data_IF_969372596983
#
_entry.id   IF_969372596983
#
_cell.length_a   1.000
_cell.length_b   1.000
_cell.length_c   1.000
_cell.angle_alpha   90.00
_cell.angle_beta   90.00
_cell.angle_gamma   90.00
#
_symmetry.space_group_name_H-M   'P 1'
#
loop_
_entity.id
_entity.type
_entity.pdbx_description
1 polymer ?
#
# COMPACT_ATOMS: atom_id res chain seq x y z
N UNK A 1 27.08 -26.15 13.90
CA UNK A 1 25.86 -26.29 12.87
C UNK A 1 26.07 -24.87 12.59
N UNK A 2 25.91 -24.89 10.97
CA UNK A 2 25.52 -23.37 10.77
C UNK A 2 24.17 -23.41 9.86
N UNK A 3 23.45 -22.06 10.10
CA UNK A 3 22.20 -22.05 9.24
C UNK A 3 22.62 -21.66 7.68
N UNK A 4 21.70 -21.15 7.16
CA UNK A 4 21.83 -20.35 5.92
C UNK A 4 20.59 -20.20 5.27
N UNK A 5 20.94 -18.72 4.66
CA UNK A 5 19.85 -18.39 4.31
C UNK A 5 20.15 -18.28 2.44
N UNK A 6 19.90 -19.09 1.65
CA UNK A 6 19.76 -19.20 0.68
C UNK A 6 19.15 -18.53 -0.64
N UNK A 7 19.43 -17.16 -0.93
CA UNK A 7 18.62 -16.49 -2.18
C UNK A 7 18.27 -17.03 -3.20
N UNK A 8 18.30 -18.36 -3.49
CA UNK A 8 18.32 -19.03 -4.86
C UNK A 8 17.31 -17.80 -5.74
N UNK A 9 18.30 -17.93 -6.89
CA UNK A 9 18.12 -16.66 -7.55
C UNK A 9 16.66 -16.79 -8.95
N UNK A 10 16.45 -18.37 -8.94
CA UNK A 10 15.05 -18.37 -9.51
C UNK A 10 13.94 -18.27 -8.77
N UNK A 11 14.05 -18.45 -7.34
CA UNK A 11 13.14 -17.98 -6.20
C UNK A 11 12.93 -16.39 -6.24
N UNK A 12 14.13 -15.64 -6.40
CA UNK A 12 14.19 -14.29 -6.44
C UNK A 12 13.41 -13.65 -7.24
N UNK A 13 13.44 -14.16 -8.59
CA UNK A 13 13.30 -13.87 -9.59
C UNK A 13 11.14 -14.20 -9.91
N UNK A 14 10.90 -15.03 -8.94
CA UNK A 14 9.82 -15.57 -8.81
C UNK A 14 9.00 -14.13 -8.09
N UNK A 15 9.90 -14.08 -7.20
CA UNK A 15 8.86 -13.02 -5.86
C UNK A 15 8.56 -11.46 -6.24
N UNK A 16 10.07 -11.75 -7.54
CA UNK A 16 10.01 -10.39 -8.29
C UNK A 16 9.03 -9.98 -9.22
N UNK A 17 8.30 -10.98 -10.10
CA UNK A 17 7.06 -11.29 -11.18
C UNK A 17 6.08 -10.96 -10.33
N UNK A 18 6.12 -12.02 -8.90
CA UNK A 18 4.83 -11.83 -8.51
C UNK A 18 4.31 -10.30 -7.91
N UNK A 19 5.33 -9.61 -7.35
CA UNK A 19 5.45 -7.82 -7.01
C UNK A 19 4.86 -7.29 -8.23
N UNK A 20 5.85 -7.61 -9.79
CA UNK A 20 4.80 -6.90 -10.68
C UNK A 20 3.79 -7.04 -11.62
N UNK A 21 3.05 -8.09 -10.50
CA UNK A 21 1.83 -8.50 -10.97
C UNK A 21 0.74 -7.21 -10.33
N UNK A 22 1.02 -6.60 -9.49
CA UNK A 22 0.48 -5.83 -8.89
C UNK A 22 0.29 -4.18 -9.62
N UNK A 23 1.54 -3.92 -10.55
CA UNK A 23 1.27 -3.19 -11.39
C UNK A 23 0.60 -3.19 -12.42
N UNK A 24 0.25 -4.39 -13.19
CA UNK A 24 -0.64 -4.99 -14.10
C UNK A 24 -2.22 -5.18 -13.55
N UNK A 25 -2.17 -5.78 -12.18
CA UNK A 25 -3.00 -5.31 -11.68
C UNK A 25 -3.79 -4.10 -11.78
N UNK A 26 -3.12 -3.05 -10.80
CA UNK A 26 -3.56 -1.63 -11.03
C UNK A 26 -3.78 -0.70 -12.50
N UNK A 27 -3.04 -1.68 -13.43
CA UNK A 27 -3.28 -0.43 -14.96
C UNK A 27 -5.23 -1.15 -15.14
N UNK A 28 -4.64 -2.62 -14.87
CA UNK A 28 -6.07 -3.38 -15.37
C UNK A 28 -7.67 -2.83 -14.96
N UNK A 29 -7.50 -2.38 -13.56
CA UNK A 29 -8.36 -2.23 -12.66
C UNK A 29 -8.59 -0.33 -12.42
N UNK A 30 -7.27 0.19 -12.42
CA UNK A 30 -7.54 1.77 -12.51
C UNK A 30 -8.43 2.43 -13.79
N UNK A 31 -8.95 1.26 -14.93
CA UNK A 31 -9.53 1.69 -16.34
C UNK A 31 -11.12 2.22 -16.00
N UNK A 32 -11.53 1.91 -14.89
CA UNK A 32 -13.02 1.89 -14.51
C UNK A 32 -13.07 3.44 -13.99
N UNK A 33 -11.80 4.24 -14.09
CA UNK A 33 -12.05 5.99 -13.85
C UNK A 33 -11.62 6.59 -14.22
N UNK A 34 -11.93 6.04 -15.74
CA UNK A 34 -10.98 6.70 -17.02
C UNK A 34 -11.86 8.07 -17.08
N UNK A 35 -13.26 8.15 -16.88
CA UNK A 35 -14.01 8.83 -17.61
C UNK A 35 -14.91 9.26 -16.34
N UNK A 36 -14.94 9.65 -15.01
CA UNK A 36 -15.37 9.81 -13.63
C UNK A 36 -16.85 10.89 -14.33
N UNK A 37 -16.43 12.29 -14.99
CA UNK A 37 -17.39 13.13 -15.14
C UNK A 37 -18.44 12.50 -16.15
N UNK A 38 -18.42 11.68 -17.07
CA UNK A 38 -19.81 10.81 -17.94
C UNK A 38 -20.20 9.64 -16.80
N UNK A 39 -19.41 9.28 -15.97
CA UNK A 39 -20.03 7.88 -14.98
C UNK A 39 -21.01 9.27 -14.40
N UNK A 40 -20.81 9.95 -13.73
CA UNK A 40 -21.46 10.60 -12.81
C UNK A 40 -23.18 11.55 -13.18
N UNK A 41 -22.78 11.87 -14.84
CA UNK A 41 -23.57 12.95 -15.76
C UNK A 41 -24.72 11.53 -15.95
N UNK A 42 -24.46 10.54 -16.51
CA UNK A 42 -25.24 9.49 -17.13
C UNK A 42 -26.08 9.06 -15.77
N UNK A 43 -25.63 8.68 -14.47
CA UNK A 43 -26.37 8.50 -13.34
C UNK A 43 -27.29 9.61 -12.82
N UNK A 44 -27.21 10.87 -12.72
CA UNK A 44 -27.86 11.60 -12.33
C UNK A 44 -29.01 12.07 -13.50
N UNK A 45 -28.58 12.08 -14.83
CA UNK A 45 -29.46 11.61 -16.16
C UNK A 45 -30.59 10.38 -15.98
N UNK A 46 -29.92 9.27 -15.36
CA UNK A 46 -30.66 8.00 -15.02
C UNK A 46 -31.57 8.74 -14.27
N UNK A 47 -31.62 9.21 -13.09
CA UNK A 47 -32.32 9.54 -11.48
C UNK A 47 -33.61 9.98 -12.51
N UNK A 48 -33.14 10.81 -13.14
CA UNK A 48 -34.08 12.00 -13.83
C UNK A 48 -35.20 11.57 -14.32
N UNK A 49 -34.69 10.75 -15.78
CA UNK A 49 -35.48 10.35 -16.79
C UNK A 49 -36.32 9.56 -16.11
N UNK A 50 -35.82 8.41 -15.25
CA UNK A 50 -36.86 7.46 -14.07
C UNK A 50 -37.97 7.95 -13.46
N UNK A 51 -37.25 8.91 -13.28
CA UNK A 51 -38.32 9.47 -12.09
C UNK A 51 -39.66 9.75 -12.26
N UNK A 52 -40.71 8.76 -10.94
CA UNK A 52 -42.26 8.54 -11.21
C UNK A 52 -43.02 9.65 -11.54
N UNK A 53 -43.17 10.66 -12.67
CA UNK A 53 -43.71 11.80 -12.39
C UNK A 53 -45.28 11.75 -12.39
N UNK A 54 -46.04 12.64 -11.85
CA UNK A 54 -47.71 12.80 -12.21
C UNK A 54 -48.12 13.91 -12.31
N UNK A 55 -49.23 14.61 -12.22
CA UNK A 55 -49.45 15.74 -13.06
C UNK A 55 -49.46 16.96 -12.08
N UNK A 56 -48.76 16.90 -10.40
CA UNK A 56 -48.30 17.88 -9.66
C UNK A 56 -46.92 18.10 -9.67
N UNK A 57 -45.97 17.25 -10.07
CA UNK A 57 -44.57 16.94 -10.03
C UNK A 57 -43.88 18.52 -10.39
N UNK A 58 -42.98 19.05 -10.03
CA UNK A 58 -41.89 19.80 -10.08
C UNK A 58 -40.90 19.76 -10.63
N UNK A 59 -40.72 19.03 -12.46
CA UNK A 59 -39.66 19.08 -13.05
C UNK A 59 -38.51 19.85 -12.94
N UNK A 60 -38.52 21.40 -12.32
CA UNK A 60 -37.08 21.87 -11.77
C UNK A 60 -37.02 21.39 -10.62
N UNK A 61 -37.80 20.50 -9.82
CA UNK A 61 -37.20 20.10 -8.14
C UNK A 61 -36.16 19.21 -8.71
N UNK A 62 -37.13 18.19 -9.82
CA UNK A 62 -36.53 16.84 -9.96
C UNK A 62 -34.94 16.87 -10.45
N UNK A 63 -34.96 17.80 -11.29
CA UNK A 63 -34.00 18.24 -12.04
C UNK A 63 -32.54 18.52 -10.98
N UNK A 64 -32.90 19.71 -10.06
CA UNK A 64 -31.93 19.96 -8.87
C UNK A 64 -31.33 18.73 -8.53
N UNK A 65 -32.42 18.03 -7.91
CA UNK A 65 -32.39 16.89 -6.83
C UNK A 65 -31.28 15.84 -8.21
N UNK A 66 -31.60 15.35 -9.46
CA UNK A 66 -30.37 14.41 -9.82
C UNK A 66 -29.23 15.25 -9.96
N UNK A 67 -29.71 16.65 -10.42
CA UNK A 67 -27.62 17.61 -10.24
C UNK A 67 -27.56 17.05 -8.70
N UNK A 68 -27.58 17.29 -7.88
CA UNK A 68 -27.26 16.95 -6.85
C UNK A 68 -26.65 15.67 -6.71
N UNK A 69 -27.50 14.77 -7.02
CA UNK A 69 -26.93 13.09 -6.85
C UNK A 69 -25.92 12.87 -7.86
N UNK A 70 -25.85 13.58 -9.30
CA UNK A 70 -24.98 13.32 -10.56
C UNK A 70 -23.42 13.96 -9.73
N UNK A 71 -23.63 15.27 -8.62
CA UNK A 71 -22.45 15.78 -7.69
C UNK A 71 -22.12 15.03 -6.90
N UNK A 72 -22.68 14.19 -5.93
CA UNK A 72 -22.44 12.96 -4.90
C UNK A 72 -22.16 12.02 -5.50
N UNK A 73 -22.03 11.49 -6.38
CA UNK A 73 -21.61 10.28 -7.74
C UNK A 73 -20.33 10.83 -8.05
N UNK A 74 -20.12 11.93 -8.70
CA UNK A 74 -18.88 12.28 -9.45
C UNK A 74 -17.72 12.22 -7.66
N UNK A 75 -17.96 13.16 -6.35
CA UNK A 75 -17.00 12.69 -5.36
C UNK A 75 -16.92 11.30 -5.15
N UNK A 76 -18.30 10.79 -4.89
CA UNK A 76 -17.65 9.41 -4.47
C UNK A 76 -16.91 8.78 -5.62
N UNK A 77 -16.93 8.75 -6.91
CA UNK A 77 -15.80 7.89 -8.02
C UNK A 77 -14.51 8.67 -7.72
N UNK A 78 -14.15 9.65 -7.47
CA UNK A 78 -12.98 10.24 -7.12
C UNK A 78 -12.60 9.77 -5.78
N UNK A 79 -12.88 9.49 -4.62
CA UNK A 79 -13.04 9.20 -4.09
C UNK A 79 -12.56 7.27 -3.71
N UNK A 80 -13.70 6.81 -4.26
CA UNK A 80 -12.48 5.06 -4.49
C UNK A 80 -11.69 5.39 -5.71
N UNK A 81 -11.40 6.24 -6.43
CA UNK A 81 -9.96 6.05 -7.84
C UNK A 81 -9.03 6.44 -6.48
N UNK A 82 -9.01 7.67 -5.21
CA UNK A 82 -7.69 7.46 -4.67
C UNK A 82 -7.84 6.51 -3.76
N UNK A 83 -8.78 5.21 -3.14
CA UNK A 83 -8.69 4.50 -2.33
C UNK A 83 -8.08 3.09 -2.83
N UNK A 84 -8.29 3.49 -3.96
CA UNK A 84 -8.02 1.94 -4.71
C UNK A 84 -6.30 2.18 -5.22
N UNK A 85 -5.71 3.24 -5.35
CA UNK A 85 -4.35 3.82 -5.68
C UNK A 85 -3.79 3.39 -4.13
N UNK A 86 -4.35 3.79 -2.72
CA UNK A 86 -4.07 3.58 -1.86
C UNK A 86 -3.72 1.82 -0.73
N UNK A 87 -4.97 1.54 -1.50
CA UNK A 87 -4.96 0.09 -1.44
C UNK A 87 -3.80 -0.92 -1.85
N UNK A 88 -3.78 -0.60 -3.55
CA UNK A 88 -2.51 -0.80 -3.93
C UNK A 88 -1.69 -0.93 -3.29
N UNK A 89 -1.47 0.02 -2.76
CA UNK A 89 0.00 0.48 -2.05
C UNK A 89 0.36 -0.48 -1.23
N UNK A 90 -0.80 -0.46 -0.64
CA UNK A 90 -0.70 -1.54 0.92
C UNK A 90 -0.87 -2.47 0.57
N UNK A 91 -1.19 -3.35 -0.44
CA UNK A 91 -0.98 -4.57 -0.70
C UNK A 91 0.20 -4.78 -1.63
N UNK A 92 0.82 -3.99 -2.24
CA UNK A 92 1.85 -3.96 -2.46
C UNK A 92 3.19 -4.43 -1.37
N UNK A 93 3.30 -3.80 0.07
CA UNK A 93 3.75 -3.46 1.07
C UNK A 93 3.65 -4.90 1.88
N UNK A 94 2.21 -5.22 1.80
CA UNK A 94 1.68 -6.82 2.46
C UNK A 94 2.46 -7.31 1.91
N UNK A 95 2.28 -7.63 0.19
CA UNK A 95 2.68 -8.85 -0.28
C UNK A 95 4.20 -9.21 -0.05
N UNK A 96 4.77 -7.92 -0.15
CA UNK A 96 6.66 -8.33 -0.03
C UNK A 96 6.84 -8.51 1.37
N UNK A 97 6.09 -7.81 2.53
CA UNK A 97 6.76 -8.34 3.39
C UNK A 97 6.60 -9.92 3.89
N UNK A 98 5.17 -9.84 3.68
CA UNK A 98 4.84 -11.84 4.02
C UNK A 98 5.38 -12.48 3.00
N UNK A 99 6.40 -12.28 1.56
CA UNK A 99 7.01 -12.83 1.07
C UNK A 99 8.30 -12.86 1.86
N UNK A 100 8.98 -11.99 2.34
CA UNK A 100 10.30 -12.07 3.51
C UNK A 100 9.98 -12.83 4.17
N UNK A 101 8.99 -12.72 5.18
CA UNK A 101 7.98 -13.84 6.47
C UNK A 101 8.66 -15.11 5.76
N UNK A 102 7.80 -15.68 4.41
CA UNK A 102 7.78 -16.63 3.99
C UNK A 102 9.29 -17.32 3.51
N UNK A 103 9.92 -16.44 3.09
CA UNK A 103 11.17 -16.81 2.43
C UNK A 103 11.84 -17.28 3.64
N UNK A 104 12.10 -16.29 5.28
CA UNK A 104 12.78 -16.77 6.04
C UNK A 104 12.46 -17.87 6.87
N UNK A 105 10.98 -18.64 7.17
CA UNK A 105 10.68 -19.44 7.51
C UNK A 105 10.52 -20.34 6.39
N UNK A 106 11.04 -20.90 5.16
CA UNK A 106 10.99 -21.82 4.21
C UNK A 106 13.38 -22.35 4.78
N UNK A 107 13.22 -21.23 4.56
CA UNK A 107 15.00 -21.41 4.88
C UNK A 107 15.44 -21.78 6.09
N UNK A 108 14.37 -21.62 7.33
CA UNK A 108 15.01 -21.90 8.71
C UNK A 108 14.31 -22.93 8.80
N UNK A 109 13.37 -23.34 8.55
CA UNK A 109 12.90 -24.65 8.68
C UNK A 109 13.98 -25.60 8.23
N UNK A 110 14.53 -25.67 7.57
CA UNK A 110 15.71 -26.62 7.47
C UNK A 110 16.31 -27.05 8.46
N UNK A 111 16.31 -26.26 9.68
CA UNK A 111 17.10 -26.25 11.37
C UNK A 111 16.67 -26.42 12.19
N UNK A 112 15.20 -26.49 12.01
CA UNK A 112 14.07 -25.95 13.24
C UNK A 112 12.83 -26.08 12.90
N UNK A 113 12.05 -26.86 14.27
CA UNK A 113 10.83 -26.82 14.02
C UNK A 113 9.76 -25.34 13.97
N UNK A 114 9.25 -24.91 13.28
CA UNK A 114 8.96 -23.96 13.56
C UNK A 114 7.26 -23.85 13.53
N UNK A 115 6.61 -25.36 13.73
CA UNK A 115 5.22 -25.39 13.75
C UNK A 115 4.31 -24.91 14.90
N UNK A 116 5.40 -24.26 15.87
CA UNK A 116 4.72 -23.14 17.00
C UNK A 116 4.95 -21.37 16.90
N UNK A 117 5.76 -21.23 16.03
CA UNK A 117 6.00 -20.08 16.29
C UNK A 117 5.74 -18.96 15.40
N UNK A 118 4.72 -17.92 15.27
CA UNK A 118 4.71 -16.96 14.23
C UNK A 118 5.87 -16.06 14.22
N UNK A 119 6.62 -16.26 13.12
CA UNK A 119 7.31 -15.02 12.90
C UNK A 119 7.65 -13.91 12.33
N UNK A 120 7.36 -13.34 13.55
CA UNK A 120 7.13 -11.57 12.69
C UNK A 120 8.04 -10.89 11.66
N UNK A 121 7.57 -9.29 11.38
CA UNK A 121 9.05 -8.48 10.59
C UNK A 121 10.05 -8.69 11.53
N UNK A 122 9.99 -8.17 12.85
CA UNK A 122 10.67 -7.62 13.56
C UNK A 122 11.84 -9.30 13.99
N UNK A 123 11.44 -10.26 13.95
CA UNK A 123 11.86 -11.92 14.01
C UNK A 123 12.49 -11.78 13.00
N UNK A 124 12.28 -11.81 11.86
CA UNK A 124 12.84 -11.44 10.31
C UNK A 124 13.77 -10.34 10.12
N UNK A 125 13.62 -9.60 10.58
CA UNK A 125 15.32 -8.89 10.99
C UNK A 125 16.32 -9.22 11.40
N UNK A 126 15.69 -9.78 12.49
CA UNK A 126 16.63 -10.95 13.47
C UNK A 126 17.38 -11.44 12.55
N UNK A 127 17.11 -12.36 12.19
CA UNK A 127 17.18 -13.20 11.78
C UNK A 127 18.24 -12.84 10.53
N UNK A 128 17.98 -12.00 9.83
CA UNK A 128 18.66 -11.72 8.47
C UNK A 128 19.90 -11.02 9.34
N UNK A 129 19.84 -10.04 10.36
CA UNK A 129 21.40 -9.52 11.19
C UNK A 129 22.10 -10.97 11.63
N UNK A 130 21.44 -11.78 12.21
CA UNK A 130 22.34 -12.95 12.75
C UNK A 130 22.99 -13.38 11.59
N UNK A 131 22.40 -13.51 10.22
CA UNK A 131 23.03 -13.89 8.65
C UNK A 131 23.87 -12.84 8.44
N UNK A 132 24.39 -11.72 9.36
CA UNK A 132 25.18 -10.69 8.80
C UNK A 132 24.72 -9.72 7.53
N UNK A 133 23.36 -9.93 7.19
CA UNK A 133 22.64 -9.60 6.07
C UNK A 133 21.77 -8.36 6.66
N UNK A 134 22.20 -7.00 6.82
CA UNK A 134 21.37 -6.36 7.06
C UNK A 134 20.78 -5.40 5.68
N UNK A 135 19.21 -5.78 6.35
CA UNK A 135 18.32 -4.97 5.17
C UNK A 135 18.17 -3.30 5.22
N UNK A 136 18.61 -2.60 6.80
CA UNK A 136 18.68 -1.73 6.88
C UNK A 136 19.46 -0.64 5.72
N UNK A 137 20.60 -1.32 5.76
CA UNK A 137 21.66 -0.47 4.62
C UNK A 137 21.41 -1.13 3.14
N UNK A 138 20.89 -1.99 2.46
CA UNK A 138 19.96 -1.87 0.69
C UNK A 138 20.14 -0.85 0.31
N UNK A 139 20.03 -0.56 -0.56
CA UNK A 139 20.12 1.34 -1.85
C UNK A 139 18.33 0.90 -1.64
N UNK A 140 17.87 0.17 -1.76
CA UNK A 140 16.08 0.09 -1.95
C UNK A 140 15.11 0.07 -0.22
N UNK A 141 15.96 0.06 0.74
CA UNK A 141 15.51 0.56 2.20
C UNK A 141 14.98 1.59 2.50
N UNK A 142 15.33 3.19 1.99
CA UNK A 142 14.56 3.96 2.10
C UNK A 142 13.75 4.34 1.95
N UNK A 143 12.78 3.72 0.71
CA UNK A 143 11.92 3.65 -0.34
C UNK A 143 10.92 2.30 0.27
N UNK A 144 11.32 1.37 0.41
CA UNK A 144 10.59 0.00 1.04
C UNK A 144 10.23 0.86 2.53
N UNK A 145 10.75 1.45 3.57
CA UNK A 145 10.55 1.86 4.63
C UNK A 145 9.92 3.30 4.43
N UNK A 146 9.39 4.40 3.58
CA UNK A 146 8.74 4.80 3.24
C UNK A 146 7.21 4.21 2.85
N UNK A 147 7.59 3.09 1.78
CA UNK A 147 6.38 2.33 1.80
C UNK A 147 5.50 1.66 2.93
N UNK A 148 6.31 1.46 3.83
CA UNK A 148 5.78 0.85 5.13
C UNK A 148 4.77 1.60 6.07
N UNK A 149 5.42 2.48 6.06
CA UNK A 149 4.98 4.29 6.60
C UNK A 149 3.61 4.29 5.77
N UNK A 150 3.60 4.57 4.76
CA UNK A 150 2.72 4.84 4.20
C UNK A 150 1.78 3.44 4.20
N UNK A 151 1.70 2.45 4.14
CA UNK A 151 0.66 1.40 4.62
C UNK A 151 0.00 1.17 5.71
N UNK A 152 1.35 1.40 6.24
CA UNK A 152 0.61 1.83 7.51
C UNK A 152 -0.51 2.60 8.50
N UNK A 153 0.27 3.93 7.46
CA UNK A 153 -0.92 5.16 7.66
C UNK A 153 -2.33 4.71 6.95
N UNK A 154 -2.37 4.35 5.73
CA UNK A 154 -3.64 4.06 5.10
C UNK A 154 -4.35 3.35 5.98
N UNK A 155 -4.17 2.20 6.85
CA UNK A 155 -4.62 0.98 7.53
C UNK A 155 -5.23 1.88 8.70
N UNK A 156 -4.46 2.54 9.40
CA UNK A 156 -4.16 2.80 10.56
C UNK A 156 -4.84 4.37 11.01
N UNK A 157 -4.77 5.15 9.97
CA UNK A 157 -4.66 6.66 9.53
C UNK A 157 -4.09 7.28 10.62
N UNK A 158 -3.91 8.30 11.66
CA UNK A 158 -3.01 9.30 11.91
C UNK A 158 -2.31 8.64 13.08
N UNK A 159 -1.29 8.62 13.42
CA UNK A 159 0.03 7.80 14.61
C UNK A 159 0.92 7.84 14.02
N UNK A 160 1.40 7.00 14.75
CA UNK A 160 3.18 7.17 14.95
C UNK A 160 3.63 6.90 13.21
N UNK A 161 2.94 5.67 12.22
CA UNK A 161 3.42 5.72 11.01
C UNK A 161 3.35 6.84 10.14
N UNK A 162 1.82 7.60 10.70
CA UNK A 162 1.63 8.74 9.47
C UNK A 162 3.12 10.04 9.81
N UNK A 163 2.98 10.13 11.71
CA UNK A 163 4.33 10.78 12.09
C UNK A 163 5.71 11.25 11.45
N UNK A 164 6.08 9.70 11.40
CA UNK A 164 7.05 9.66 10.40
C UNK A 164 6.92 9.54 9.50
N UNK A 165 5.79 9.51 8.55
CA UNK A 165 5.65 9.55 7.11
C UNK A 165 5.76 11.18 6.89
N UNK A 166 5.02 11.92 7.25
CA UNK A 166 5.11 13.14 7.33
C UNK A 166 6.46 14.30 7.29
N UNK A 167 7.35 13.55 7.91
CA UNK A 167 8.81 13.86 7.62
C UNK A 167 9.40 13.71 6.81
N UNK A 168 8.93 12.71 6.19
CA UNK A 168 10.04 12.41 4.59
C UNK A 168 9.28 12.54 3.39
N UNK A 169 7.57 12.27 3.45
CA UNK A 169 7.23 13.07 2.37
C UNK A 169 5.82 13.82 3.01
N UNK A 170 6.17 15.00 3.39
CA UNK A 170 5.36 16.18 3.76
C UNK A 170 4.55 16.53 3.09
N UNK A 171 4.85 15.95 1.27
CA UNK A 171 3.87 16.18 0.08
C UNK A 171 2.75 15.40 -0.16
N UNK A 172 2.74 14.45 1.02
CA UNK A 172 1.38 13.86 0.93
C UNK A 172 0.32 14.05 1.88
N UNK A 173 0.73 14.99 2.85
CA UNK A 173 -0.05 15.68 3.81
C UNK A 173 -0.33 16.84 3.00
N UNK A 174 0.24 18.19 2.22
CA UNK A 174 0.34 19.11 2.48
C UNK A 174 -0.95 19.98 0.92
N UNK A 175 -1.47 21.05 1.08
CA UNK A 175 -2.38 21.33 -0.04
C UNK A 175 -1.60 22.46 -0.60
N UNK A 176 -1.60 23.09 -1.77
CA UNK A 176 -1.11 24.08 -2.78
C UNK A 176 -2.50 24.84 -2.36
N UNK A 177 -3.76 24.82 -1.92
CA UNK A 177 -4.50 25.51 -2.03
C UNK A 177 -4.76 26.18 -0.54
N UNK A 178 -3.76 25.98 0.40
CA UNK A 178 -3.85 27.24 1.27
C UNK A 178 -2.85 28.10 1.63
N UNK A 179 -2.84 29.34 1.78
CA UNK A 179 -1.85 30.07 1.82
C UNK A 179 -0.51 29.65 3.53
N UNK A 180 -1.31 28.74 4.43
CA UNK A 180 -1.09 28.01 5.37
C UNK A 180 -0.69 26.57 4.97
N UNK A 181 0.62 25.92 5.11
CA UNK A 181 0.27 24.67 5.49
C UNK A 181 -0.49 23.50 5.79
N UNK A 182 -1.78 22.69 5.09
CA UNK A 182 -2.57 22.61 6.01
C UNK A 182 -2.40 20.62 5.90
N UNK A 183 -2.54 20.10 7.10
CA UNK A 183 -2.35 18.80 7.30
C UNK A 183 -3.80 18.04 6.67
N UNK A 184 -3.81 17.67 5.27
CA UNK A 184 -5.08 17.25 5.11
C UNK A 184 -6.18 15.81 5.68
N UNK A 185 -4.14 14.75 5.81
CA UNK A 185 -4.90 13.92 7.25
C UNK A 185 -5.10 14.59 8.10
N UNK A 186 -5.41 15.26 8.59
CA UNK A 186 -5.80 16.17 10.49
C UNK A 186 -7.04 17.10 10.38
N UNK A 187 -6.94 17.29 8.64
CA UNK A 187 -8.28 18.28 8.56
C UNK A 187 -9.57 16.98 7.93
N UNK A 188 -9.42 16.33 7.41
CA UNK A 188 -10.39 15.05 7.14
C UNK A 188 -10.13 13.97 7.99
N UNK A 189 -10.22 14.75 9.41
CA UNK A 189 -10.49 13.83 10.55
C UNK A 189 -9.81 12.51 10.82
N UNK A 190 -8.80 12.38 10.34
CA UNK A 190 -7.25 11.06 9.90
C UNK A 190 -8.67 9.97 9.41
N UNK A 191 -9.70 10.19 8.29
CA UNK A 191 -9.68 9.01 7.68
C UNK A 191 -9.73 9.41 6.09
N UNK A 192 -9.72 7.78 5.58
CA UNK A 192 -9.84 8.40 4.07
C UNK A 192 -11.43 7.97 3.41
N UNK A 193 -12.45 9.11 3.92
CA UNK A 193 -13.47 8.87 3.42
C UNK A 193 -13.32 10.51 2.42
N UNK A 194 -12.22 11.08 2.13
CA UNK A 194 -11.92 12.07 1.09
C UNK A 194 -10.88 12.09 0.46
N UNK A 195 -11.26 11.60 -1.05
CA UNK A 195 -10.04 11.43 -2.20
C UNK A 195 -8.74 12.10 -1.90
N UNK A 196 -8.50 13.16 -1.18
CA UNK A 196 -7.53 14.20 -1.02
C UNK A 196 -6.88 14.03 0.11
N UNK A 197 -7.07 13.47 1.09
CA UNK A 197 -6.83 13.17 2.51
C UNK A 197 -5.77 12.44 2.77
N UNK A 198 -4.67 12.15 1.00
CA UNK A 198 -3.41 11.52 0.94
C UNK A 198 -2.97 11.72 -0.48
N UNK A 199 -2.13 12.09 -0.76
CA UNK A 199 -1.74 12.51 -1.85
C UNK A 199 -0.64 11.94 -2.79
N UNK A 200 -0.77 10.69 -2.23
CA UNK A 200 -0.33 9.65 -3.33
C UNK A 200 -0.32 9.67 -5.01
N UNK A 201 0.36 9.42 -5.59
CA UNK A 201 0.50 9.41 -6.70
C UNK A 201 0.48 8.02 -7.58
N UNK A 202 0.12 7.57 -8.64
CA UNK A 202 0.76 6.64 -9.33
C UNK A 202 1.91 6.18 -9.76
N UNK A 203 2.87 7.31 -9.68
CA UNK A 203 4.47 7.15 -9.62
C UNK A 203 4.98 7.02 -8.91
N UNK A 204 4.15 7.12 -7.09
CA UNK A 204 4.45 6.47 -6.29
C UNK A 204 4.49 4.90 -6.22
N UNK A 205 3.36 4.71 -6.58
CA UNK A 205 3.14 3.00 -6.83
C UNK A 205 4.57 2.30 -7.25
N UNK A 206 5.04 2.86 -8.79
CA UNK A 206 5.30 2.62 -9.51
C UNK A 206 6.83 2.51 -8.94
N UNK A 207 6.97 3.55 -8.75
CA UNK A 207 8.63 3.46 -7.85
C UNK A 207 8.78 2.74 -6.50
N UNK A 208 7.53 2.24 -5.52
CA UNK A 208 7.53 1.12 -4.49
C UNK A 208 8.01 -0.06 -5.11
N UNK A 209 7.19 -0.27 -6.63
CA UNK A 209 7.40 -1.73 -7.34
C UNK A 209 8.64 -1.64 -7.74
N UNK A 210 9.08 -1.17 -8.08
CA UNK A 210 10.53 -1.01 -8.60
C UNK A 210 11.57 -0.95 -7.35
N UNK A 211 11.72 -0.32 -5.82
CA UNK A 211 11.91 -0.87 -4.67
C UNK A 211 12.33 -1.97 -4.33
N UNK A 212 10.61 -2.07 -4.33
CA UNK A 212 10.19 -4.21 -3.64
C UNK A 212 11.49 -5.13 -4.36
N UNK A 213 11.22 -5.05 -5.89
CA UNK A 213 12.17 -5.72 -7.09
C UNK A 213 13.63 -5.41 -6.68
N UNK A 214 13.59 -4.23 -6.56
CA UNK A 214 15.49 -3.93 -6.00
C UNK A 214 15.94 -4.91 -5.03
N UNK A 215 15.57 -4.82 -3.81
CA UNK A 215 15.69 -5.29 -2.40
C UNK A 215 16.19 -6.88 -2.42
N UNK A 216 15.23 -7.40 -3.67
CA UNK A 216 15.53 -8.97 -3.90
C UNK A 216 17.30 -9.07 -4.92
N UNK A 217 17.15 -8.29 -5.42
CA UNK A 217 18.06 -7.98 -6.18
C UNK A 217 19.72 -8.36 -5.68
N UNK A 218 19.20 -6.78 -4.46
CA UNK A 218 20.41 -6.80 -3.33
C UNK A 218 21.09 -8.06 -2.45
N UNK A 219 20.18 -9.00 -2.42
CA UNK A 219 20.46 -9.60 -1.43
C UNK A 219 21.43 -10.82 -1.89
N UNK A 220 22.95 -10.89 -1.02
CA UNK A 220 24.09 -11.88 -1.18
C UNK A 220 23.42 -13.52 -1.75
N UNK A 221 23.79 -14.17 -2.36
CA UNK A 221 23.87 -15.21 -2.70
C UNK A 221 23.25 -16.38 -1.65
N UNK A 222 24.05 -16.12 -0.83
CA UNK A 222 24.08 -17.33 0.40
C UNK A 222 24.67 -16.42 1.88
N UNK A 223 23.59 -16.54 3.03
CA UNK A 223 24.24 -16.10 3.82
C UNK A 223 24.20 -17.10 5.39
N UNK A 224 24.77 -16.99 6.09
CA UNK A 224 25.34 -17.80 7.07
C UNK A 224 25.61 -17.21 8.58
N UNK A 225 24.82 -18.31 9.31
CA UNK A 225 24.87 -17.95 10.89
C UNK A 225 25.43 -19.42 11.69
N UNK A 226 25.60 -19.11 12.79
CA UNK A 226 25.85 -20.18 14.20
C UNK A 226 24.44 -20.55 14.48
N UNK A 227 23.86 -21.78 14.61
CA UNK A 227 22.89 -22.30 15.00
C UNK A 227 22.56 -21.64 16.36
N UNK A 228 23.77 -21.84 17.09
CA UNK A 228 23.53 -21.41 18.80
C UNK A 228 22.94 -20.13 18.69
N UNK A 229 23.75 -19.12 18.22
CA UNK A 229 23.54 -17.95 18.19
C UNK A 229 22.32 -17.80 17.84
N UNK A 230 21.27 -18.10 16.99
CA UNK A 230 19.35 -18.08 16.47
C UNK A 230 19.04 -18.77 17.12
N UNK A 231 19.52 -19.87 18.32
CA UNK A 231 18.56 -20.47 19.12
C UNK A 231 18.10 -19.08 20.46
N UNK A 232 19.50 -18.88 20.60
CA UNK A 232 19.62 -18.08 21.82
C UNK A 232 18.93 -16.59 22.01
N UNK A 233 18.84 -16.22 20.66
CA UNK A 233 18.05 -15.31 20.35
C UNK A 233 16.24 -15.44 20.32
N UNK A 234 16.25 -16.65 19.97
CA UNK A 234 14.74 -16.91 19.75
C UNK A 234 14.20 -17.31 20.86
N UNK A 235 14.64 -18.35 21.63
CA UNK A 235 14.23 -18.23 22.86
C UNK A 235 14.27 -17.13 23.91
N UNK A 236 14.37 -16.15 23.77
CA UNK A 236 14.45 -14.77 24.65
C UNK A 236 13.10 -14.19 24.05
#
# INVERSE_FOLDING_TARGET
METQLYFWKPLMQRHKKELAMVEDYFNKTKTFFHDIDKQATEYGDKLFREYPADEDTDFSAVAEAANEESAEMYENLLRMQSNHLLMTISLLYHTWEQQLIKFTLSEMSNYFDFTKRVLDFKGVQTIFKLHKVDITKTEAWSEIRELKFLANTIKHGDGESADKLRKIRPDFFTSEYFDDPVDLLKLNGAVLLDGYTIKAHESDLYNYIIAVQKFWDEMPERAFSDTKKIIEKMNK
#
